data_IF_591334062402
#
_entry.id   IF_591334062402
#
_cell.length_a   1.000
_cell.length_b   1.000
_cell.length_c   1.000
_cell.angle_alpha   90.00
_cell.angle_beta   90.00
_cell.angle_gamma   90.00
#
_symmetry.space_group_name_H-M   'P 1'
#
loop_
_entity.id
_entity.type
_entity.pdbx_description
1 polymer ?
#
# COMPACT_ATOMS: atom_id res chain seq x y z
N UNK A 1 7.88 4.19 14.38
CA UNK A 1 7.92 2.58 13.66
C UNK A 1 6.53 2.89 13.07
N UNK A 2 6.79 1.29 12.29
CA UNK A 2 5.90 1.19 11.06
C UNK A 2 5.35 -0.44 11.61
N UNK A 3 3.38 0.09 12.00
CA UNK A 3 3.34 -1.52 11.98
C UNK A 3 2.47 -1.95 10.92
N UNK A 4 1.88 -3.07 10.89
CA UNK A 4 0.75 -3.98 9.83
C UNK A 4 -0.75 -4.46 10.57
N UNK A 5 -1.34 -4.17 9.89
CA UNK A 5 -2.31 -4.92 10.62
C UNK A 5 -2.32 -6.12 9.65
N UNK A 6 -3.51 -6.95 10.27
CA UNK A 6 -3.61 -8.44 9.41
C UNK A 6 -4.08 -8.09 8.18
N UNK A 7 -4.82 -6.85 7.67
CA UNK A 7 -5.57 -7.03 6.58
C UNK A 7 -4.42 -6.31 5.92
N UNK A 8 -3.57 -5.47 6.07
CA UNK A 8 -2.30 -4.83 5.37
C UNK A 8 -1.43 -5.93 4.83
N UNK A 9 -1.23 -6.79 5.77
CA UNK A 9 -0.25 -8.02 5.41
C UNK A 9 -1.12 -8.88 4.36
N UNK A 10 -2.80 -9.15 4.57
CA UNK A 10 -2.85 -10.30 3.37
C UNK A 10 -2.94 -9.08 1.96
N UNK A 11 -3.26 -8.03 2.02
CA UNK A 11 -2.94 -6.90 1.10
C UNK A 11 -1.55 -7.20 0.34
N UNK A 12 -0.95 -7.26 0.37
CA UNK A 12 0.58 -6.95 0.50
C UNK A 12 0.89 -8.87 -0.71
N UNK A 13 0.68 -9.79 0.36
CA UNK A 13 0.18 -11.30 0.02
C UNK A 13 -0.19 -11.56 -1.05
N UNK A 14 -1.37 -10.82 -1.18
CA UNK A 14 -2.59 -10.76 -2.47
C UNK A 14 -1.50 -10.07 -3.45
N UNK A 15 -1.10 -9.05 -3.53
CA UNK A 15 -0.81 -8.39 -4.73
C UNK A 15 0.53 -8.96 -5.17
N UNK A 16 1.52 -9.50 -4.11
CA UNK A 16 2.20 -10.72 -5.07
C UNK A 16 1.69 -11.99 -5.66
N UNK A 17 1.09 -11.99 -5.09
CA UNK A 17 0.22 -13.66 -5.61
C UNK A 17 -0.39 -13.24 -6.79
N UNK A 18 -0.83 -12.16 -6.87
CA UNK A 18 -1.77 -11.52 -8.08
C UNK A 18 -0.98 -11.81 -9.28
N UNK A 19 0.38 -10.63 -8.62
CA UNK A 19 1.35 -10.60 -9.96
C UNK A 19 1.71 -11.92 -10.49
N UNK A 20 2.37 -12.58 -9.40
CA UNK A 20 2.90 -14.09 -9.78
C UNK A 20 2.11 -14.98 -10.84
N UNK A 21 0.78 -14.59 -10.52
CA UNK A 21 0.07 -15.43 -11.13
C UNK A 21 -0.29 -14.85 -12.32
N UNK A 22 -0.12 -13.91 -12.66
CA UNK A 22 -0.68 -13.08 -14.43
C UNK A 22 -0.05 -13.69 -15.49
N UNK A 23 0.09 -14.25 -15.78
CA UNK A 23 0.63 -15.27 -17.03
C UNK A 23 0.40 -14.64 -17.98
N UNK A 24 -0.55 -13.49 -18.57
CA UNK A 24 -0.21 -12.52 -19.54
C UNK A 24 0.34 -11.88 -19.59
N UNK A 25 1.34 -11.15 -19.01
CA UNK A 25 2.43 -10.32 -18.80
C UNK A 25 3.93 -11.28 -18.63
N UNK A 26 3.46 -12.37 -18.33
CA UNK A 26 5.02 -13.15 -18.21
C UNK A 26 5.92 -12.27 -17.29
N UNK A 27 5.89 -11.66 -16.36
CA UNK A 27 6.31 -10.96 -15.90
C UNK A 27 7.11 -12.45 -14.54
N UNK A 28 8.67 -11.69 -13.97
CA UNK A 28 9.66 -12.72 -13.79
C UNK A 28 9.67 -12.46 -12.01
N UNK A 29 9.42 -13.43 -11.43
CA UNK A 29 9.79 -13.49 -10.15
C UNK A 29 10.14 -12.25 -9.31
N UNK A 30 11.36 -12.06 -10.01
CA UNK A 30 12.39 -10.63 -9.68
C UNK A 30 11.71 -9.41 -9.90
N UNK A 31 10.91 -9.15 -10.64
CA UNK A 31 9.95 -8.46 -11.24
C UNK A 31 8.92 -8.17 -10.19
N UNK A 32 8.44 -8.96 -9.65
CA UNK A 32 7.11 -9.51 -8.81
C UNK A 32 7.59 -8.43 -7.45
N UNK A 33 8.96 -9.30 -7.06
CA UNK A 33 9.13 -9.19 -5.93
C UNK A 33 9.93 -8.07 -5.59
N UNK A 34 10.44 -7.09 -6.75
CA UNK A 34 11.06 -5.44 -6.50
C UNK A 34 9.81 -4.72 -6.29
N UNK A 35 8.53 -4.88 -7.05
CA UNK A 35 7.12 -4.44 -7.26
C UNK A 35 6.85 -4.18 -5.49
N UNK A 36 6.61 -5.26 -5.27
CA UNK A 36 6.04 -5.30 -3.66
C UNK A 36 7.12 -4.53 -2.50
N UNK A 37 8.68 -4.49 -2.79
CA UNK A 37 9.51 -4.25 -1.86
C UNK A 37 9.62 -2.66 -1.97
N UNK A 38 9.17 -2.28 -3.19
CA UNK A 38 8.77 -0.80 -3.78
C UNK A 38 7.81 -0.48 -2.72
N UNK A 39 6.30 -1.04 -2.44
CA UNK A 39 5.15 -0.83 -1.78
C UNK A 39 5.43 -0.65 -0.13
N UNK A 40 6.28 -1.78 0.27
CA UNK A 40 6.88 -1.83 1.19
C UNK A 40 8.10 -0.29 1.98
N UNK A 41 8.84 -0.20 0.93
CA UNK A 41 9.47 0.66 1.15
C UNK A 41 9.41 1.94 1.12
N UNK A 42 8.17 2.85 0.78
CA UNK A 42 7.15 3.19 1.05
C UNK A 42 6.77 3.86 2.44
N UNK A 43 5.94 2.34 2.78
CA UNK A 43 5.27 2.29 4.34
C UNK A 43 5.96 2.24 4.93
N UNK A 44 7.26 2.09 5.22
CA UNK A 44 8.54 1.96 6.22
C UNK A 44 8.80 3.43 6.00
N UNK A 45 9.15 4.39 5.14
CA UNK A 45 9.23 5.41 5.27
C UNK A 45 7.72 6.10 6.31
N UNK A 46 6.87 6.16 5.92
CA UNK A 46 5.68 6.70 6.33
C UNK A 46 5.89 7.51 8.15
N UNK A 47 6.79 7.05 8.85
CA UNK A 47 7.20 7.13 9.79
C UNK A 47 8.36 8.73 10.28
N UNK A 48 8.82 8.79 9.07
CA UNK A 48 10.14 9.33 9.09
C UNK A 48 9.39 10.84 8.15
N UNK A 49 8.16 11.02 8.19
CA UNK A 49 7.22 11.90 7.43
C UNK A 49 6.40 12.96 8.56
N UNK A 50 6.97 14.55 7.97
CA UNK A 50 6.31 15.38 8.87
C UNK A 50 5.10 15.67 8.30
N UNK A 51 4.65 15.82 7.38
CA UNK A 51 3.01 15.94 7.09
C UNK A 51 2.32 14.82 6.16
N UNK A 52 1.22 14.86 6.83
CA UNK A 52 0.64 13.21 6.67
C UNK A 52 -0.84 14.14 6.16
N UNK A 53 -1.63 13.42 4.78
CA UNK A 53 -2.79 13.97 4.28
C UNK A 53 -3.80 12.86 4.82
N UNK A 54 -5.16 13.51 4.71
CA UNK A 54 -6.45 12.91 5.31
C UNK A 54 -6.90 12.19 3.97
N UNK A 55 -7.19 10.80 4.85
CA UNK A 55 -8.57 10.38 3.82
C UNK A 55 -9.99 11.32 3.80
N UNK A 56 -9.86 10.99 2.13
CA UNK A 56 -10.95 12.03 1.38
C UNK A 56 -11.93 11.12 1.03
N UNK A 57 -11.76 9.85 0.30
CA UNK A 57 -12.55 8.78 -0.02
C UNK A 57 -13.69 8.30 1.33
N UNK A 58 -15.15 7.83 1.21
CA UNK A 58 -15.67 7.29 2.17
C UNK A 58 -14.94 5.84 2.56
N UNK A 59 -14.42 5.09 1.42
CA UNK A 59 -13.69 3.70 1.14
C UNK A 59 -13.01 3.68 2.28
N UNK A 60 -11.80 4.69 2.20
CA UNK A 60 -10.99 4.73 2.57
C UNK A 60 -10.51 5.19 4.11
N UNK A 61 -11.36 6.20 4.55
CA UNK A 61 -12.15 6.92 6.15
C UNK A 61 -12.30 5.63 6.82
N UNK A 62 -13.18 4.54 6.04
CA UNK A 62 -13.29 2.91 6.61
C UNK A 62 -12.30 2.45 7.25
N UNK A 63 -10.61 2.60 6.92
CA UNK A 63 -10.09 1.61 6.83
C UNK A 63 -8.64 2.46 7.92
N UNK A 64 -8.87 3.85 7.60
CA UNK A 64 -7.95 5.07 8.34
C UNK A 64 -7.87 6.32 8.45
N UNK A 65 -7.23 7.19 8.88
CA UNK A 65 -7.78 8.41 8.86
C UNK A 65 -6.56 9.37 7.89
N UNK A 66 -5.57 8.59 7.82
CA UNK A 66 -4.35 9.09 6.83
C UNK A 66 -4.11 8.40 5.65
N UNK A 67 -3.94 8.95 4.47
CA UNK A 67 -3.30 8.42 3.49
C UNK A 67 -2.34 9.09 2.42
N UNK A 68 -1.39 7.66 2.12
CA UNK A 68 -0.26 8.21 1.15
C UNK A 68 -0.78 7.42 -0.23
N UNK A 69 -0.13 8.69 -1.08
CA UNK A 69 -0.65 8.01 -2.48
C UNK A 69 0.94 7.48 -3.01
N UNK A 70 0.83 6.63 -3.71
CA UNK A 70 2.19 5.90 -4.17
C UNK A 70 1.66 5.87 -6.02
N UNK A 71 2.23 6.83 -6.61
CA UNK A 71 1.73 6.70 -7.85
C UNK A 71 3.34 5.64 -8.55
N UNK A 72 2.52 4.50 -9.34
CA UNK A 72 4.03 3.68 -9.83
C UNK A 72 4.17 3.78 -11.12
N UNK A 73 2.78 4.10 -11.94
CA UNK A 73 2.98 4.60 -13.16
C UNK A 73 2.06 5.42 -13.25
N UNK A 74 1.70 5.97 -14.44
CA UNK A 74 0.81 7.00 -15.36
C UNK A 74 -0.70 6.11 -15.04
N UNK A 75 -0.89 5.08 -14.76
CA UNK A 75 -2.31 4.79 -14.74
C UNK A 75 -2.63 3.47 -13.44
N UNK A 76 -1.66 3.39 -12.47
CA UNK A 76 -1.29 2.69 -11.10
C UNK A 76 -0.96 3.55 -9.95
N UNK A 77 -1.98 3.84 -9.32
CA UNK A 77 -2.10 4.81 -7.95
C UNK A 77 -2.53 3.55 -6.68
N UNK A 78 -1.01 3.55 -5.71
CA UNK A 78 -1.66 2.76 -4.69
C UNK A 78 -1.96 3.85 -3.84
N UNK A 79 -2.69 3.16 -2.68
CA UNK A 79 -3.27 4.04 -1.78
C UNK A 79 -3.28 3.29 -0.28
N UNK A 80 -2.17 3.94 0.28
CA UNK A 80 -1.44 3.22 1.84
C UNK A 80 -2.46 3.95 2.35
N UNK A 81 -3.55 3.35 3.44
CA UNK A 81 -4.41 4.07 4.24
C UNK A 81 -3.93 3.35 5.55
N UNK A 82 -4.10 4.13 6.60
CA UNK A 82 -2.98 3.80 7.83
C UNK A 82 -3.55 4.68 8.92
N UNK A 83 -3.15 4.75 10.37
CA UNK A 83 -3.43 6.15 11.65
C UNK A 83 -2.15 6.07 12.19
N UNK A 84 -1.91 7.35 12.72
CA UNK A 84 -1.02 7.95 13.73
C UNK A 84 -1.10 7.95 15.08
N UNK A 85 -0.48 7.50 15.99
CA UNK A 85 -0.46 7.70 17.56
C UNK A 85 0.20 8.86 17.74
N UNK A 86 0.05 9.68 18.71
CA UNK A 86 1.09 10.43 19.92
C UNK A 86 2.41 10.64 19.59
N UNK A 87 3.07 9.22 19.08
CA UNK A 87 4.15 9.35 19.13
C UNK A 87 4.76 9.03 17.85
N UNK A 88 3.69 9.15 16.63
CA UNK A 88 4.49 9.50 15.07
C UNK A 88 4.99 7.80 14.95
N UNK A 89 4.53 6.77 15.73
CA UNK A 89 4.05 5.26 15.09
C UNK A 89 2.98 5.85 14.02
N UNK A 90 3.36 4.73 12.74
CA UNK A 90 2.47 4.42 11.78
C UNK A 90 1.49 3.03 11.85
N UNK A 91 0.54 3.33 11.59
CA UNK A 91 -0.30 1.84 12.10
C UNK A 91 -1.11 1.51 10.56
N UNK A 92 -0.58 1.06 9.47
CA UNK A 92 -0.86 0.57 8.00
C UNK A 92 -2.06 -0.28 8.37
N UNK A 93 -3.40 0.06 7.77
CA UNK A 93 -4.56 -0.77 7.89
C UNK A 93 -4.72 -1.34 6.28
N UNK A 94 -4.56 -0.66 5.65
CA UNK A 94 -5.14 -1.04 4.03
C UNK A 94 -4.16 -0.67 2.90
N UNK A 95 -4.23 -1.49 1.90
CA UNK A 95 -2.47 -0.93 0.71
C UNK A 95 -3.90 -1.46 -0.28
N UNK A 96 -4.52 -0.63 -0.94
CA UNK A 96 -5.01 -0.46 -2.10
C UNK A 96 -5.39 0.51 -3.82
N UNK A 97 -5.52 -0.07 -4.60
CA UNK A 97 -5.39 0.63 -5.82
C UNK A 97 -6.34 1.07 -6.38
N UNK A 98 -6.22 2.02 -7.68
CA UNK A 98 -7.35 2.43 -7.88
C UNK A 98 -8.03 1.47 -8.71
N UNK A 99 -7.49 0.30 -9.61
CA UNK A 99 -7.73 -0.31 -10.06
C UNK A 99 -8.98 -1.46 -9.34
N UNK A 100 -9.93 -1.74 -9.81
CA UNK A 100 -10.73 -2.68 -9.03
C UNK A 100 -10.98 -4.12 -9.21
N UNK A 101 -9.37 -4.64 -9.98
CA UNK A 101 -8.70 -5.31 -9.75
C UNK A 101 -7.13 -5.55 -9.93
N UNK A 102 -6.75 -6.35 -9.26
CA UNK A 102 -5.01 -6.51 -8.72
C UNK A 102 -4.19 -5.75 -10.66
N UNK A 103 -3.86 -4.39 -10.66
CA UNK A 103 -3.56 -4.34 -11.50
C UNK A 103 -4.72 -3.90 -13.01
#
# INVERSE_FOLDING_TARGET
MVYYSIQAENDIDNILEGLLTWEKFSLTREFCLSYVSDIIDICESLDTKTKHFNSSYETHKHYGKKVHKYNRNKTTTWHIIYDLDSFNNVYINKIISNHLTIL
#
